data_IF_637740474057
#
_entry.id   IF_637740474057
#
_cell.length_a   1.000
_cell.length_b   1.000
_cell.length_c   1.000
_cell.angle_alpha   90.00
_cell.angle_beta   90.00
_cell.angle_gamma   90.00
#
_symmetry.space_group_name_H-M   'P 1'
#
loop_
_entity.id
_entity.type
_entity.pdbx_description
1 polymer ?
#
# COMPACT_ATOMS: atom_id res chain seq x y z
N UNK A 1 7.66 -10.41 -22.64
CA UNK A 1 7.04 -10.33 -21.01
C UNK A 1 5.87 -9.22 -20.79
N UNK A 2 4.63 -10.27 -20.76
CA UNK A 2 3.21 -8.89 -21.08
C UNK A 2 3.34 -8.31 -19.75
N UNK A 3 2.98 -6.90 -19.95
CA UNK A 3 2.75 -5.90 -19.21
C UNK A 3 2.06 -6.53 -17.81
N UNK A 4 2.33 -5.67 -16.55
CA UNK A 4 0.60 -5.77 -15.24
C UNK A 4 -0.10 -5.44 -15.85
N UNK A 5 -0.35 -4.40 -17.13
CA UNK A 5 -1.34 -3.64 -17.00
C UNK A 5 -1.14 -2.09 -15.97
N UNK A 6 -2.92 -1.42 -16.47
CA UNK A 6 -3.03 -0.44 -16.25
C UNK A 6 -2.99 -0.07 -14.56
N UNK A 7 -2.06 0.28 -13.64
CA UNK A 7 -2.10 0.60 -12.50
C UNK A 7 -2.85 1.38 -12.06
N UNK A 8 -3.89 1.39 -11.32
CA UNK A 8 -4.87 2.02 -10.19
C UNK A 8 -4.09 2.14 -8.62
N UNK A 9 -4.16 3.98 -8.21
CA UNK A 9 -4.18 3.86 -6.61
C UNK A 9 -5.19 4.58 -6.26
N UNK A 10 -5.99 3.72 -5.30
CA UNK A 10 -6.87 4.15 -4.68
C UNK A 10 -6.49 4.34 -3.33
N UNK A 11 -6.25 6.13 -2.80
CA UNK A 11 -5.81 6.12 -1.95
C UNK A 11 -4.94 7.85 -2.23
N UNK A 12 -4.79 9.17 -1.31
CA UNK A 12 -4.38 10.15 -1.66
C UNK A 12 -3.54 10.38 -0.56
N UNK A 13 -3.22 9.46 0.45
CA UNK A 13 -1.75 10.16 1.81
C UNK A 13 -0.31 10.17 1.57
N UNK A 14 0.56 9.78 2.44
CA UNK A 14 1.67 10.24 2.51
C UNK A 14 2.49 8.83 1.46
N UNK A 15 1.63 7.38 1.82
CA UNK A 15 2.37 6.45 1.23
C UNK A 15 1.50 5.51 -0.11
N UNK A 16 0.65 6.54 -0.13
CA UNK A 16 -0.24 6.72 -1.32
C UNK A 16 0.65 7.88 -2.98
N UNK A 17 1.24 8.94 -2.14
CA UNK A 17 1.92 9.39 -2.77
C UNK A 17 3.58 8.89 -3.06
N UNK A 18 3.96 8.43 -1.62
CA UNK A 18 5.28 8.14 -2.59
C UNK A 18 5.13 6.42 -3.31
N UNK A 19 4.13 5.85 -3.05
CA UNK A 19 4.08 4.52 -4.50
C UNK A 19 3.56 5.38 -5.34
N UNK A 20 2.46 6.19 -5.80
CA UNK A 20 2.87 6.41 -7.02
C UNK A 20 4.26 6.97 -7.66
N UNK A 21 5.20 8.12 -7.00
CA UNK A 21 6.11 8.39 -7.42
C UNK A 21 7.35 6.72 -7.80
N UNK A 22 7.00 5.73 -6.92
CA UNK A 22 7.97 4.86 -7.39
C UNK A 22 7.38 3.94 -8.71
N UNK A 23 6.10 3.85 -8.58
CA UNK A 23 5.54 3.23 -9.74
C UNK A 23 5.33 4.09 -11.17
N UNK A 24 6.06 5.34 -11.08
CA UNK A 24 5.86 6.11 -12.45
C UNK A 24 7.58 6.05 -12.66
N UNK A 25 8.28 5.35 -11.85
CA UNK A 25 9.60 4.97 -12.63
C UNK A 25 9.79 3.85 -13.72
N UNK A 26 8.69 3.04 -13.69
CA UNK A 26 8.83 2.52 -14.31
C UNK A 26 7.43 1.77 -15.36
N UNK A 27 6.22 2.72 -14.86
CA UNK A 27 5.40 2.81 -15.61
C UNK A 27 5.37 4.15 -16.59
N UNK A 28 4.40 3.62 -17.62
CA UNK A 28 4.70 5.18 -18.41
C UNK A 28 3.15 6.17 -17.88
N UNK A 29 2.00 5.69 -17.32
CA UNK A 29 1.05 6.22 -16.48
C UNK A 29 0.43 5.62 -15.30
N UNK A 30 -0.16 6.14 -14.64
CA UNK A 30 -1.35 5.57 -13.53
C UNK A 30 -2.82 5.90 -13.26
N UNK A 31 -3.52 5.31 -13.15
CA UNK A 31 -4.65 6.29 -12.52
C UNK A 31 -4.61 6.41 -10.66
N UNK A 32 -5.14 7.48 -10.75
CA UNK A 32 -4.58 7.84 -9.65
C UNK A 32 -6.12 8.15 -9.13
N UNK A 33 -7.22 7.55 -7.61
CA UNK A 33 -8.00 7.99 -6.79
C UNK A 33 -8.18 8.88 -5.83
N UNK A 34 -8.68 9.88 -5.80
CA UNK A 34 -8.44 10.97 -4.48
C UNK A 34 -9.77 11.20 -4.25
N UNK A 35 -9.94 11.31 -3.34
CA UNK A 35 -11.95 11.64 -3.05
C UNK A 35 -11.69 13.00 -2.97
N UNK A 36 -10.72 14.25 -2.57
CA UNK A 36 -11.12 15.09 -2.46
C UNK A 36 -10.46 15.65 -3.92
N UNK A 37 -11.44 16.50 -5.03
CA UNK A 37 -10.91 17.18 -6.19
C UNK A 37 -10.14 17.97 -5.93
N UNK A 38 -10.39 18.79 -4.74
CA UNK A 38 -8.99 20.43 -4.57
C UNK A 38 -7.69 19.28 -4.63
N UNK A 39 -7.39 17.69 -4.08
CA UNK A 39 -5.67 17.49 -4.00
C UNK A 39 -5.93 17.20 -5.41
N UNK A 40 -6.51 16.70 -6.10
CA UNK A 40 -6.42 15.89 -7.74
C UNK A 40 -6.19 17.45 -8.41
N UNK A 41 -6.49 18.63 -8.49
CA UNK A 41 -6.47 19.89 -9.09
C UNK A 41 -5.16 20.41 -8.45
N UNK A 42 -5.14 20.36 -7.53
CA UNK A 42 -3.54 20.69 -6.76
C UNK A 42 -2.26 19.89 -7.57
N UNK A 43 -2.58 18.48 -7.70
CA UNK A 43 -1.27 18.04 -8.29
C UNK A 43 -1.79 18.42 -10.36
N UNK A 44 -2.28 18.42 -10.58
CA UNK A 44 -2.47 18.98 -11.51
C UNK A 44 -2.00 20.41 -12.06
N UNK A 45 -2.14 21.54 -11.39
CA UNK A 45 -1.84 22.58 -11.52
C UNK A 45 0.17 22.49 -11.15
N UNK A 46 0.63 21.91 -9.91
CA UNK A 46 1.52 22.57 -9.46
C UNK A 46 2.97 21.13 -9.57
N UNK A 47 2.17 20.02 -10.05
CA UNK A 47 2.93 18.61 -10.20
C UNK A 47 3.29 18.24 -8.64
N UNK A 48 2.66 18.53 -7.66
CA UNK A 48 3.08 18.41 -6.57
C UNK A 48 1.52 18.07 -5.34
N UNK A 49 1.64 17.24 -4.54
CA UNK A 49 0.60 16.80 -3.66
C UNK A 49 0.31 18.06 -2.46
N UNK A 50 -0.29 18.89 -2.80
CA UNK A 50 -0.74 19.70 -1.93
C UNK A 50 -0.71 19.40 -0.17
N UNK A 51 -1.11 18.25 0.14
CA UNK A 51 -1.09 17.71 1.47
C UNK A 51 -0.01 17.08 2.07
N UNK A 52 0.44 15.87 1.15
CA UNK A 52 1.80 15.10 1.51
C UNK A 52 2.83 14.95 0.79
N UNK A 53 3.96 15.05 1.22
CA UNK A 53 5.35 14.44 0.67
C UNK A 53 5.42 15.74 -0.90
N UNK A 54 5.54 17.10 -0.60
CA UNK A 54 5.39 18.24 -1.20
C UNK A 54 7.17 18.04 -2.15
N UNK A 55 7.80 17.09 -1.53
CA UNK A 55 9.42 17.40 -2.19
C UNK A 55 8.72 16.25 -3.29
N UNK A 56 8.11 15.59 -3.21
CA UNK A 56 7.67 14.44 -4.19
C UNK A 56 6.98 15.45 -6.21
N UNK A 57 7.71 15.16 -7.02
CA UNK A 57 7.02 16.31 -8.12
C UNK A 57 6.62 14.59 -9.23
N UNK A 58 5.72 15.60 -9.75
CA UNK A 58 4.86 14.26 -11.22
C UNK A 58 4.70 15.37 -12.56
N UNK A 59 4.49 14.18 -13.31
CA UNK A 59 4.16 14.90 -14.30
C UNK A 59 2.91 14.57 -14.14
N UNK A 60 1.58 15.63 -14.50
CA UNK A 60 0.22 15.56 -14.28
C UNK A 60 0.02 14.49 -15.50
N UNK A 61 0.71 15.14 -16.81
CA UNK A 61 0.47 14.08 -17.96
C UNK A 61 -0.05 12.62 -17.74
N UNK A 62 0.84 12.31 -16.82
CA UNK A 62 1.33 10.57 -16.74
C UNK A 62 0.25 10.11 -15.67
N UNK A 63 -1.10 11.24 -15.42
CA UNK A 63 -1.84 10.70 -14.05
C UNK A 63 -2.93 10.86 -14.59
N UNK A 64 -4.25 9.89 -14.94
CA UNK A 64 -5.10 9.92 -14.78
C UNK A 64 -6.25 10.32 -13.61
N UNK A 65 -6.26 11.22 -13.28
CA UNK A 65 -7.14 11.35 -12.13
C UNK A 65 -8.58 10.95 -11.76
N UNK A 66 -8.56 10.22 -10.53
CA UNK A 66 -10.31 9.97 -10.40
C UNK A 66 -10.94 10.24 -8.87
N UNK A 67 -12.18 10.78 -8.91
CA UNK A 67 -12.46 11.37 -7.44
C UNK A 67 -13.68 10.32 -7.15
N UNK A 68 -14.07 11.00 -6.10
CA UNK A 68 -15.15 9.79 -5.37
C UNK A 68 -16.27 9.86 -6.28
N UNK A 69 -17.02 10.34 -7.28
CA UNK A 69 -18.28 10.36 -7.99
C UNK A 69 -17.89 9.20 -9.60
N UNK A 70 -16.14 9.11 -9.56
CA UNK A 70 -15.53 8.17 -10.28
C UNK A 70 -15.25 7.14 -9.76
N UNK A 71 -15.97 6.73 -8.87
CA UNK A 71 -14.84 4.87 -7.97
C UNK A 71 -14.89 4.43 -8.97
N UNK A 72 -15.98 3.57 -9.66
CA UNK A 72 -16.39 2.69 -10.08
C UNK A 72 -15.81 2.84 -11.53
N UNK A 73 -15.56 3.64 -12.28
CA UNK A 73 -14.60 4.18 -13.67
C UNK A 73 -13.04 3.78 -13.12
N UNK A 74 -12.79 4.09 -12.07
CA UNK A 74 -11.23 3.92 -11.38
C UNK A 74 -11.20 2.75 -11.55
N UNK A 75 -11.74 1.75 -11.10
CA UNK A 75 -11.96 0.32 -10.95
C UNK A 75 -11.92 -0.47 -12.35
N UNK A 76 -12.83 0.25 -13.19
CA UNK A 76 -12.66 -1.00 -14.81
C UNK A 76 -11.72 0.06 -15.72
N UNK A 77 -11.14 0.85 -15.21
CA UNK A 77 -10.24 1.59 -16.04
C UNK A 77 -8.71 1.24 -15.35
N UNK A 78 -8.86 0.29 -14.30
CA UNK A 78 -7.25 -0.49 -13.95
C UNK A 78 -7.29 -1.94 -13.76
N UNK A 79 -6.45 -2.56 -13.64
CA UNK A 79 -6.11 -3.97 -13.93
C UNK A 79 -5.47 -4.24 -13.02
N UNK A 80 -4.72 -3.22 -12.30
CA UNK A 80 -3.75 -3.66 -11.23
C UNK A 80 -4.34 -2.33 -10.07
N UNK A 81 -4.85 -2.74 -9.28
CA UNK A 81 -5.34 -1.55 -7.92
C UNK A 81 -4.66 -1.57 -6.48
N UNK A 82 -3.94 -0.57 -6.23
CA UNK A 82 -3.38 -0.46 -5.47
C UNK A 82 -4.30 0.39 -3.62
N UNK A 83 -4.68 -0.19 -2.90
CA UNK A 83 -5.29 0.05 -1.97
C UNK A 83 -4.07 0.68 -0.83
N UNK A 84 -4.39 2.03 -0.37
CA UNK A 84 -3.59 2.54 0.52
C UNK A 84 -4.44 3.78 0.81
N UNK A 85 -5.45 3.53 1.29
CA UNK A 85 -6.07 4.15 2.27
C UNK A 85 -6.03 3.55 3.68
N UNK A 86 -6.39 4.02 4.83
CA UNK A 86 -6.23 4.15 6.41
C UNK A 86 -7.58 3.06 6.34
N UNK A 87 -7.10 1.94 7.44
CA UNK A 87 -8.17 0.80 7.39
C UNK A 87 -9.45 1.18 7.49
N UNK A 88 -9.60 1.98 8.73
CA UNK A 88 -11.22 2.39 9.17
C UNK A 88 -11.82 3.25 7.74
N UNK A 89 -11.52 3.06 7.01
CA UNK A 89 -11.77 3.64 5.71
C UNK A 89 -12.53 2.84 4.42
N UNK A 90 -11.82 1.40 4.44
CA UNK A 90 -11.51 0.46 3.10
C UNK A 90 -12.93 0.33 3.56
N UNK A 91 -13.59 -0.18 4.11
CA UNK A 91 -14.73 -0.89 3.77
C UNK A 91 -15.88 -0.16 3.01
N UNK A 92 -15.92 1.39 3.55
CA UNK A 92 -16.96 2.08 2.78
C UNK A 92 -16.64 2.50 1.54
N UNK A 93 -15.66 2.20 0.71
CA UNK A 93 -14.98 2.27 -0.72
C UNK A 93 -15.74 1.19 -1.28
N UNK A 94 -14.97 -0.18 -0.68
CA UNK A 94 -15.33 -1.28 -1.42
C UNK A 94 -16.92 -1.27 -1.53
N UNK A 95 -17.61 -1.54 -0.52
CA UNK A 95 -19.13 -1.51 -0.60
C UNK A 95 -19.49 -0.53 -1.88
N UNK A 96 -19.19 0.54 -2.25
CA UNK A 96 -19.64 1.11 -2.92
C UNK A 96 -19.27 0.55 -4.50
N UNK A 97 -18.32 -0.26 -4.67
CA UNK A 97 -17.95 -1.57 -5.54
C UNK A 97 -18.48 -2.28 -6.50
N UNK A 98 -19.03 -2.38 -6.95
CA UNK A 98 -19.48 -4.29 -7.59
C UNK A 98 -18.76 -5.29 -7.93
N UNK A 99 -18.77 -6.36 -7.07
CA UNK A 99 -17.71 -6.98 -7.03
C UNK A 99 -17.53 -7.62 -8.53
N UNK A 100 -18.53 -7.50 -9.15
CA UNK A 100 -17.99 -7.83 -10.75
C UNK A 100 -16.86 -7.06 -11.08
N UNK A 101 -16.35 -5.53 -10.68
CA UNK A 101 -15.45 -4.96 -11.18
C UNK A 101 -14.19 -5.61 -10.65
N UNK A 102 -13.98 -6.02 -9.57
CA UNK A 102 -12.91 -6.50 -8.92
C UNK A 102 -12.51 -8.01 -8.80
N UNK A 103 -13.19 -9.13 -9.26
CA UNK A 103 -13.17 -10.32 -9.38
C UNK A 103 -12.03 -10.87 -10.78
N UNK A 104 -11.47 -9.53 -11.53
CA UNK A 104 -10.78 -10.23 -12.40
C UNK A 104 -9.55 -9.40 -12.84
N UNK A 105 -9.19 -8.41 -11.73
CA UNK A 105 -8.34 -7.60 -10.69
C UNK A 105 -7.23 -7.94 -9.99
N UNK A 106 -6.05 -7.97 -10.40
CA UNK A 106 -5.07 -7.77 -9.27
C UNK A 106 -5.17 -6.82 -7.80
N UNK A 107 -5.70 -6.96 -6.86
CA UNK A 107 -5.83 -6.02 -5.76
C UNK A 107 -4.22 -6.52 -4.84
N UNK A 108 -3.84 -5.26 -4.59
CA UNK A 108 -2.68 -4.97 -4.19
C UNK A 108 -3.11 -4.52 -2.90
N UNK A 109 -2.95 -4.83 -1.61
CA UNK A 109 -3.14 -4.44 -0.32
C UNK A 109 -1.65 -3.59 0.18
N UNK A 110 -2.03 -2.32 0.63
CA UNK A 110 -1.08 -1.42 1.35
C UNK A 110 -1.23 -1.16 2.55
N UNK A 111 -2.26 -1.34 3.06
CA UNK A 111 -2.72 -0.58 4.10
C UNK A 111 -2.67 -1.23 5.39
N UNK A 112 -1.84 -0.59 6.54
CA UNK A 112 -1.17 -1.01 7.48
C UNK A 112 -2.27 -1.49 8.88
N UNK A 113 -3.24 -2.07 8.76
CA UNK A 113 -4.50 -2.34 9.49
C UNK A 113 -5.06 -3.17 8.99
N UNK A 114 -6.05 -3.68 10.02
CA UNK A 114 -7.32 -4.50 9.79
C UNK A 114 -8.25 -3.99 9.58
N UNK A 115 -9.68 -4.85 9.07
CA UNK A 115 -10.39 -3.93 8.87
C UNK A 115 -11.54 -4.14 10.09
N UNK A 116 -11.89 -2.78 10.48
CA UNK A 116 -12.63 -2.60 11.83
C UNK A 116 -14.21 -3.21 11.72
N UNK A 117 -14.94 -3.62 12.95
CA UNK A 117 -16.31 -4.39 13.12
C UNK A 117 -15.82 -5.91 12.32
N UNK A 118 -15.38 -6.39 11.33
CA UNK A 118 -14.84 -7.67 11.08
C UNK A 118 -14.23 -8.27 11.88
N UNK A 119 -13.00 -7.16 12.31
CA UNK A 119 -11.68 -7.64 12.89
C UNK A 119 -11.00 -8.92 11.92
N UNK A 120 -10.88 -8.64 10.67
CA UNK A 120 -10.22 -9.82 9.68
C UNK A 120 -9.34 -8.92 9.24
N UNK A 121 -8.18 -9.42 8.43
CA UNK A 121 -7.35 -9.08 7.57
C UNK A 121 -8.29 -8.11 6.43
N UNK A 122 -7.32 -7.66 5.24
CA UNK A 122 -7.70 -6.35 4.34
C UNK A 122 -7.69 -7.95 3.39
N UNK A 123 -6.88 -8.70 2.99
CA UNK A 123 -6.42 -10.10 1.93
C UNK A 123 -8.06 -10.95 2.71
N UNK A 124 -8.88 -11.07 3.59
CA UNK A 124 -9.37 -12.24 3.71
C UNK A 124 -11.24 -10.92 3.85
N UNK A 125 -10.96 -10.20 3.82
CA UNK A 125 -12.00 -8.92 3.88
C UNK A 125 -12.40 -9.24 2.28
N UNK A 126 -11.34 -8.41 1.54
CA UNK A 126 -11.13 -9.11 -0.34
C UNK A 126 -11.93 -10.02 -0.64
N UNK A 127 -11.33 -11.15 -0.10
CA UNK A 127 -11.64 -12.62 -0.47
C UNK A 127 -13.40 -13.26 -0.21
N UNK A 128 -13.90 -12.98 1.51
CA UNK A 128 -14.78 -13.40 1.52
C UNK A 128 -16.18 -12.74 1.01
N UNK A 129 -15.79 -10.85 1.60
CA UNK A 129 -17.03 -10.15 1.21
C UNK A 129 -16.96 -9.17 0.08
N UNK A 130 -15.67 -9.50 -0.89
CA UNK A 130 -15.73 -9.24 -2.38
C UNK A 130 -15.43 -10.13 -3.45
N UNK A 131 -15.62 -11.20 -3.42
CA UNK A 131 -15.49 -12.27 -3.96
C UNK A 131 -14.20 -12.09 -4.95
N UNK A 132 -12.97 -11.77 -4.04
CA UNK A 132 -11.34 -11.45 -5.14
C UNK A 132 -11.30 -12.87 -4.80
N UNK A 133 -10.87 -13.62 -6.09
CA UNK A 133 -10.03 -14.64 -5.66
C UNK A 133 -8.55 -14.68 -5.25
N UNK A 134 -8.35 -15.36 -4.30
CA UNK A 134 -6.66 -15.40 -3.55
C UNK A 134 -5.46 -15.02 -4.26
N UNK A 135 -5.52 -15.87 -5.90
CA UNK A 135 -4.56 -15.72 -6.74
C UNK A 135 -4.70 -14.27 -7.23
N UNK A 136 -5.49 -13.34 -6.89
CA UNK A 136 -5.76 -12.10 -7.02
C UNK A 136 -5.61 -10.91 -6.34
N UNK A 137 -5.08 -11.89 -5.36
CA UNK A 137 -4.35 -10.88 -3.77
C UNK A 137 -3.26 -11.16 -3.13
N UNK A 138 -3.20 -9.41 -3.47
CA UNK A 138 -1.43 -9.45 -3.03
C UNK A 138 -1.61 -8.55 -2.10
N UNK A 139 0.00 -8.49 -1.34
CA UNK A 139 0.15 -7.01 -0.33
C UNK A 139 1.37 -6.64 -0.60
N UNK A 140 1.96 -5.35 -0.29
CA UNK A 140 2.93 -4.85 -0.35
C UNK A 140 3.18 -4.04 1.08
N UNK A 141 4.43 -4.99 1.75
CA UNK A 141 4.97 -4.24 3.12
C UNK A 141 6.34 -4.06 3.13
N UNK A 142 6.55 -2.95 4.09
CA UNK A 142 8.39 -2.94 4.51
C UNK A 142 8.37 -1.94 5.41
N UNK A 143 9.67 -1.98 6.25
CA UNK A 143 9.54 -0.97 7.44
C UNK A 143 10.66 0.40 6.20
N UNK A 144 9.43 1.08 5.55
CA UNK A 144 9.69 2.02 4.87
C UNK A 144 8.71 3.36 5.01
N UNK A 145 9.12 4.39 6.14
CA UNK A 145 8.71 5.80 5.78
C UNK A 145 8.58 6.61 4.27
N UNK A 146 7.19 7.05 4.25
CA UNK A 146 7.08 7.67 3.11
C UNK A 146 7.79 9.02 2.56
N UNK A 147 8.23 9.54 3.35
CA UNK A 147 9.18 10.65 3.48
C UNK A 147 10.60 10.64 3.21
N UNK A 148 11.45 9.11 3.65
CA UNK A 148 12.03 8.44 2.71
C UNK A 148 12.42 8.44 1.20
N UNK A 149 11.60 7.36 1.50
CA UNK A 149 10.69 6.97 0.02
C UNK A 149 10.95 8.45 -0.97
N UNK A 150 9.99 9.57 -1.00
CA UNK A 150 10.09 10.66 -1.61
C UNK A 150 11.58 11.35 -1.63
N UNK A 151 12.10 11.29 -0.77
CA UNK A 151 13.86 11.93 -0.78
C UNK A 151 14.62 10.56 -1.98
N UNK A 152 14.23 9.38 -2.30
CA UNK A 152 14.84 8.57 -3.25
C UNK A 152 15.71 7.90 -2.20
N UNK A 153 15.53 7.81 -0.65
CA UNK A 153 16.82 7.09 0.23
C UNK A 153 16.25 5.47 0.08
N UNK A 154 17.64 4.44 -0.16
CA UNK A 154 17.12 3.33 -0.07
C UNK A 154 16.06 2.35 1.22
N UNK A 155 15.03 2.03 0.45
CA UNK A 155 13.70 1.35 0.74
C UNK A 155 13.56 -0.16 0.41
N UNK A 156 13.63 -0.76 1.68
CA UNK A 156 12.79 -2.39 1.47
C UNK A 156 11.72 -2.38 1.24
N UNK A 157 11.23 -3.15 0.10
CA UNK A 157 9.17 -3.92 0.09
C UNK A 157 9.75 -5.48 0.05
N UNK A 158 8.35 -5.91 0.57
CA UNK A 158 8.43 -7.23 -0.03
C UNK A 158 6.87 -7.54 -0.55
N UNK A 159 6.49 -8.00 -1.31
CA UNK A 159 5.34 -8.02 -2.21
C UNK A 159 4.76 -9.75 -2.04
N UNK A 160 3.92 -9.86 -1.42
CA UNK A 160 3.46 -10.51 -1.17
C UNK A 160 2.30 -11.02 -2.21
N UNK A 161 2.08 -12.29 -2.82
CA UNK A 161 1.10 -12.47 -3.92
C UNK A 161 0.66 -14.36 -3.58
N UNK A 162 -0.68 -14.43 -3.25
CA UNK A 162 -0.39 -16.22 -3.82
C UNK A 162 -0.40 -17.00 -4.68
N UNK A 163 -0.52 -15.88 -5.55
CA UNK A 163 0.32 -16.51 -6.93
C UNK A 163 1.34 -15.78 -6.92
N UNK A 164 2.85 -16.38 -6.78
CA UNK A 164 4.03 -15.80 -6.91
C UNK A 164 4.61 -14.68 -8.05
N UNK A 165 4.07 -15.50 -9.45
CA UNK A 165 4.30 -14.79 -10.50
C UNK A 165 4.03 -13.50 -10.47
N UNK A 166 2.56 -13.18 -9.84
CA UNK A 166 2.40 -11.98 -9.72
C UNK A 166 2.98 -10.95 -8.80
N UNK A 167 3.21 -11.67 -8.06
CA UNK A 167 4.15 -11.15 -6.76
C UNK A 167 5.58 -10.42 -7.24
N UNK A 168 5.85 -11.07 -8.38
CA UNK A 168 7.40 -10.89 -9.28
C UNK A 168 7.14 -9.83 -9.73
N UNK A 169 6.01 -10.04 -11.00
CA UNK A 169 5.51 -9.02 -11.62
C UNK A 169 5.16 -7.53 -10.85
N UNK A 170 4.39 -7.40 -9.67
CA UNK A 170 4.52 -6.13 -8.86
C UNK A 170 6.01 -5.70 -8.48
N UNK A 171 6.28 -6.68 -8.01
CA UNK A 171 7.96 -6.44 -7.09
C UNK A 171 9.08 -6.00 -8.75
N UNK A 172 8.82 -5.79 -9.55
CA UNK A 172 9.40 -5.06 -10.68
C UNK A 172 9.01 -3.86 -11.28
N UNK A 173 7.48 -3.68 -10.87
CA UNK A 173 6.87 -2.70 -11.43
C UNK A 173 7.61 -1.36 -10.12
N UNK A 174 7.53 -2.17 -8.88
CA UNK A 174 8.29 -1.40 -7.65
C UNK A 174 9.85 -1.16 -7.07
N UNK A 175 10.72 -2.04 -8.26
CA UNK A 175 11.77 -2.12 -8.45
C UNK A 175 12.27 -0.81 -8.80
N UNK A 176 13.50 0.01 -8.46
CA UNK A 176 14.06 1.03 -8.95
C UNK A 176 15.95 1.14 -8.54
N UNK A 177 16.09 2.22 -8.36
CA UNK A 177 17.44 2.91 -8.09
C UNK A 177 17.70 2.73 -6.26
N UNK A 178 16.64 3.29 -5.65
CA UNK A 178 16.47 3.31 -4.78
C UNK A 178 15.43 2.34 -3.81
N UNK A 179 14.64 1.01 -4.21
CA UNK A 179 13.92 0.65 -3.98
C UNK A 179 14.10 -0.24 -4.19
N UNK A 180 14.51 -1.18 -3.08
CA UNK A 180 14.85 -3.20 -3.62
C UNK A 180 13.39 -4.00 -3.43
N UNK A 181 12.77 -4.88 -4.00
CA UNK A 181 11.43 -5.74 -3.48
C UNK A 181 12.30 -7.02 -3.58
N UNK A 182 11.63 -7.73 -2.73
CA UNK A 182 11.55 -9.25 -2.54
C UNK A 182 10.22 -9.73 -2.23
N UNK A 183 10.45 -11.28 -2.61
CA UNK A 183 8.63 -11.53 -3.17
C UNK A 183 8.61 -13.09 -1.93
N UNK A 184 7.34 -13.26 -1.85
CA UNK A 184 6.54 -13.91 -1.00
C UNK A 184 4.90 -14.72 -1.36
N UNK A 185 4.66 -15.99 -1.46
CA UNK A 185 3.08 -16.09 -1.06
C UNK A 185 2.69 -16.00 0.10
N UNK A 186 3.45 -15.63 1.18
CA UNK A 186 2.88 -15.51 2.74
C UNK A 186 2.23 -14.23 2.54
N UNK A 187 1.09 -13.82 1.99
CA UNK A 187 0.23 -12.92 2.23
C UNK A 187 -0.45 -12.61 3.57
N UNK A 188 -0.60 -13.42 4.58
CA UNK A 188 -1.79 -13.41 5.49
C UNK A 188 -0.23 -13.12 6.50
N UNK A 189 1.03 -13.69 6.67
CA UNK A 189 2.06 -13.71 7.79
C UNK A 189 2.29 -11.37 7.40
N UNK A 190 2.85 -11.16 6.18
CA UNK A 190 3.20 -9.97 6.09
C UNK A 190 2.06 -8.85 6.05
N UNK A 191 0.88 -9.16 6.29
CA UNK A 191 -0.19 -8.45 6.80
C UNK A 191 -0.29 -8.22 8.07
N UNK A 192 0.02 -9.43 8.56
CA UNK A 192 -0.09 -9.66 10.54
C UNK A 192 0.94 -8.93 10.59
N UNK A 193 2.50 -8.78 10.43
CA UNK A 193 3.63 -8.49 10.38
C UNK A 193 3.59 -6.69 10.50
N UNK A 194 2.63 -6.55 9.25
CA UNK A 194 2.10 -5.01 9.12
C UNK A 194 1.50 -4.47 10.18
N UNK A 195 0.57 -5.02 10.73
CA UNK A 195 -0.19 -4.64 11.71
C UNK A 195 0.41 -4.50 13.10
N UNK A 196 1.30 -5.73 13.36
CA UNK A 196 1.71 -5.73 14.82
C UNK A 196 2.98 -4.89 14.84
N UNK A 197 3.94 -4.41 13.64
CA UNK A 197 4.64 -3.92 13.78
C UNK A 197 4.84 -2.07 14.65
N UNK A 198 3.00 -1.90 14.10
CA UNK A 198 2.91 -0.48 14.92
C UNK A 198 2.80 -0.84 16.45
N UNK A 199 2.26 -2.11 16.85
CA UNK A 199 1.87 -2.43 18.40
C UNK A 199 3.26 -2.16 18.91
N UNK A 200 4.57 -2.88 18.47
CA UNK A 200 5.85 -2.85 18.81
C UNK A 200 6.32 -1.28 18.54
N UNK A 201 5.78 -0.48 17.44
CA UNK A 201 6.54 0.97 17.15
C UNK A 201 5.66 2.02 18.97
N UNK A 202 4.35 1.77 19.04
CA UNK A 202 3.79 2.08 20.40
C UNK A 202 4.74 1.85 21.52
N UNK A 203 4.98 0.59 21.93
CA UNK A 203 5.79 -0.26 23.09
C UNK A 203 6.99 0.68 23.28
N UNK A 204 7.91 0.71 21.71
CA UNK A 204 9.10 1.30 21.69
C UNK A 204 9.25 2.74 22.32
N UNK A 205 8.11 3.31 22.10
CA UNK A 205 8.41 5.04 21.54
C UNK A 205 7.57 5.17 23.23
N UNK A 206 6.99 4.30 24.12
CA UNK A 206 6.34 4.28 25.63
C UNK A 206 7.83 4.55 25.96
N UNK A 207 8.63 3.05 26.29
CA UNK A 207 9.69 2.49 26.92
C UNK A 207 11.33 4.00 26.37
N UNK A 208 11.24 4.26 25.36
CA UNK A 208 11.71 5.84 24.87
C UNK A 208 11.12 6.53 25.71
N UNK A 209 9.97 7.66 26.24
CA UNK A 209 9.30 8.63 26.93
C UNK A 209 9.61 8.20 27.89
N UNK A 210 9.89 6.94 28.95
CA UNK A 210 10.14 6.83 30.04
C UNK A 210 11.53 6.36 30.49
N UNK A 211 12.51 6.82 29.23
CA UNK A 211 14.14 6.49 29.43
C UNK A 211 14.62 5.68 30.34
N UNK A 212 13.91 4.42 29.64
CA UNK A 212 14.68 2.82 30.29
C UNK A 212 15.96 2.84 28.98
N UNK A 213 16.68 3.37 28.06
CA UNK A 213 17.70 3.25 27.59
C UNK A 213 17.74 2.56 26.53
N UNK A 214 18.83 2.54 25.62
CA UNK A 214 19.23 2.05 24.53
C UNK A 214 19.13 0.29 24.66
N UNK A 215 19.48 -0.40 26.04
CA UNK A 215 20.00 -1.92 26.40
C UNK A 215 17.84 -2.75 26.52
N UNK A 216 17.22 -1.93 27.00
CA UNK A 216 16.04 -2.40 27.47
C UNK A 216 15.90 -2.20 25.62
N UNK A 217 15.42 -1.01 25.20
CA UNK A 217 14.97 -1.33 23.65
C UNK A 217 15.84 -2.58 22.59
N UNK A 218 16.72 -2.60 22.71
CA UNK A 218 17.46 -3.50 22.17
C UNK A 218 16.73 -5.12 22.33
N UNK A 219 16.60 -5.01 23.72
CA UNK A 219 15.78 -6.19 24.12
C UNK A 219 13.91 -6.56 23.92
N UNK A 220 13.61 -5.36 24.15
CA UNK A 220 12.29 -5.19 23.46
C UNK A 220 12.06 -5.16 21.87
N UNK A 221 12.63 -4.58 21.09
CA UNK A 221 12.57 -5.19 19.63
C UNK A 221 13.51 -6.68 18.94
N UNK A 222 14.23 -7.13 19.73
CA UNK A 222 14.35 -9.00 19.63
C UNK A 222 13.26 -9.08 20.10
N UNK A 223 12.82 -9.07 21.26
CA UNK A 223 11.36 -10.04 21.74
C UNK A 223 10.64 -9.66 20.84
N UNK A 224 10.31 -8.53 20.17
CA UNK A 224 9.54 -8.31 19.39
C UNK A 224 9.34 -9.13 17.86
N UNK A 225 10.35 -9.22 17.55
CA UNK A 225 10.61 -9.61 16.24
C UNK A 225 10.16 -11.52 16.64
N UNK A 226 11.00 -12.02 17.58
CA UNK A 226 10.62 -13.14 18.50
C UNK A 226 9.39 -13.69 17.78
N UNK A 227 8.64 -12.80 19.04
CA UNK A 227 6.75 -12.83 19.12
C UNK A 227 6.29 -12.88 18.07
N UNK A 228 6.54 -12.10 16.60
CA UNK A 228 6.01 -12.07 15.94
C UNK A 228 5.97 -12.87 15.15
N UNK A 229 7.36 -13.10 14.62
CA UNK A 229 7.99 -14.80 14.01
C UNK A 229 6.98 -16.01 14.49
N UNK A 230 6.50 -15.96 15.99
CA UNK A 230 6.05 -16.95 16.57
C UNK A 230 4.48 -17.03 16.18
N UNK A 231 3.86 -15.94 15.61
CA UNK A 231 2.76 -15.31 15.74
C UNK A 231 1.96 -15.58 14.48
N UNK A 232 3.29 -15.61 13.48
CA UNK A 232 2.99 -15.51 11.97
C UNK A 232 3.48 -17.18 11.48
#
# INVERSE_FOLDING_TARGET
>A
MGGIGRIGILGSGSWATALAKIILTSQPSINWFMRREEQAQGIKRTGRNPNYLRDAVFDPRKISFFTDSDLNSFFRASDVVVLVTPSPFIKSYLKRVRSSSMRDKLIINAIKGIVPDENVLVSEYLHDFCDVPNELIGVVSGPCHAEEVARERRSYLTVGCFDINKAKAMANVLRNDYVSCTTSQDVVGIEYASVLKNVYAIAAGICNGLQYGDNFQSVLMSNAIAEMNSFV
#
